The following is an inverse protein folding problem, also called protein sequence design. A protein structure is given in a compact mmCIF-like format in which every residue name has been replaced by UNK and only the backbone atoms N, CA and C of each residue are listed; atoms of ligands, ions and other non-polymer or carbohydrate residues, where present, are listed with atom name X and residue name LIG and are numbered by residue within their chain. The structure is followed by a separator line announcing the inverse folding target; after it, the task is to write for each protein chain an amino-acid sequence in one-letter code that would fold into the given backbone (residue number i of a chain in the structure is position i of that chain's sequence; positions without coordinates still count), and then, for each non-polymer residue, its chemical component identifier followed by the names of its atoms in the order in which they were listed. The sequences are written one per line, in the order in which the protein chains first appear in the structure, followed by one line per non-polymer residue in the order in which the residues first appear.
data_IF_540918514238
#
_entry.id   IF_540918514238
#
_cell.length_a   1.000
_cell.length_b   1.000
_cell.length_c   1.000
_cell.angle_alpha   90.00
_cell.angle_beta   90.00
_cell.angle_gamma   90.00
#
_symmetry.space_group_name_H-M   'P 1'
#
loop_
_entity.id
_entity.type
_entity.pdbx_description
1 polymer ?
#
# COMPACT_ATOMS: atom_id res chain seq x y z
N UNK A 1 34.05 -18.05 -14.86
CA UNK A 1 34.32 -19.18 -15.16
C UNK A 1 34.24 -19.12 -16.63
N UNK A 2 33.77 -18.79 -17.94
CA UNK A 2 34.06 -19.51 -19.06
C UNK A 2 35.40 -19.42 -19.65
N UNK A 3 36.42 -17.90 -18.40
CA UNK A 3 38.05 -17.86 -19.35
C UNK A 3 38.70 -19.01 -18.83
N UNK A 4 38.11 -20.04 -17.94
CA UNK A 4 38.91 -21.19 -17.05
C UNK A 4 38.77 -22.04 -18.32
N UNK A 5 37.92 -22.70 -19.15
CA UNK A 5 37.86 -23.28 -19.96
C UNK A 5 38.25 -23.30 -21.35
N UNK A 6 38.48 -22.10 -21.80
CA UNK A 6 39.48 -22.15 -22.79
C UNK A 6 41.09 -22.37 -22.78
N UNK A 7 41.56 -22.18 -21.48
CA UNK A 7 42.64 -22.60 -21.42
C UNK A 7 43.21 -24.03 -21.61
N UNK A 8 42.17 -24.64 -20.96
CA UNK A 8 42.16 -25.98 -21.17
C UNK A 8 41.74 -27.26 -22.22
N UNK A 9 42.05 -26.29 -23.55
CA UNK A 9 41.64 -26.55 -24.88
C UNK A 9 40.54 -27.73 -25.16
N UNK A 10 39.48 -26.58 -24.50
CA UNK A 10 38.23 -27.38 -25.21
C UNK A 10 37.61 -27.00 -26.47
N UNK A 11 36.86 -27.81 -26.91
CA UNK A 11 36.74 -27.83 -28.42
C UNK A 11 35.04 -26.73 -28.41
N UNK A 12 35.21 -26.04 -29.60
CA UNK A 12 33.69 -25.28 -28.90
C UNK A 12 32.38 -25.79 -28.96
N UNK A 13 32.53 -27.25 -29.75
CA UNK A 13 31.15 -28.08 -29.30
C UNK A 13 31.39 -28.37 -27.54
N UNK A 14 32.31 -28.75 -27.53
CA UNK A 14 31.46 -29.30 -26.14
C UNK A 14 31.31 -28.44 -25.01
N UNK A 15 31.99 -26.92 -24.85
CA UNK A 15 31.50 -25.69 -24.73
C UNK A 15 30.07 -25.12 -24.75
N UNK A 16 30.00 -25.51 -26.33
CA UNK A 16 28.33 -25.47 -26.13
C UNK A 16 26.93 -26.45 -25.85
N UNK A 17 27.82 -27.62 -25.86
CA UNK A 17 27.13 -28.82 -25.25
C UNK A 17 27.56 -28.43 -23.75
N UNK A 18 28.16 -28.59 -23.21
CA UNK A 18 28.22 -27.65 -21.66
C UNK A 18 27.38 -26.96 -21.35
N UNK A 19 26.82 -25.56 -22.16
CA UNK A 19 26.29 -24.49 -21.80
C UNK A 19 24.79 -25.06 -22.27
N UNK A 20 24.31 -25.93 -23.22
CA UNK A 20 23.13 -26.48 -23.64
C UNK A 20 22.42 -27.30 -22.30
N UNK A 21 23.33 -28.15 -21.76
CA UNK A 21 23.21 -29.13 -20.62
C UNK A 21 22.87 -27.94 -19.18
N UNK A 22 23.64 -26.91 -19.25
CA UNK A 22 23.37 -25.82 -17.76
C UNK A 22 21.97 -25.74 -18.44
N UNK A 23 21.57 -24.90 -19.52
CA UNK A 23 20.41 -24.54 -20.14
C UNK A 23 18.76 -25.43 -19.96
N UNK A 24 19.27 -26.04 -20.38
CA UNK A 24 18.55 -27.54 -20.11
C UNK A 24 17.97 -27.72 -18.52
N UNK A 25 19.15 -28.37 -17.54
CA UNK A 25 19.42 -28.11 -16.46
C UNK A 25 18.39 -26.99 -15.89
N UNK A 26 18.71 -25.27 -16.18
CA UNK A 26 17.83 -24.48 -16.12
C UNK A 26 16.43 -24.27 -16.34
N UNK A 27 16.27 -24.93 -16.82
CA UNK A 27 14.53 -25.25 -17.57
C UNK A 27 13.75 -26.46 -17.44
N UNK A 28 13.79 -26.93 -15.66
CA UNK A 28 13.95 -28.03 -15.35
C UNK A 28 12.05 -27.44 -15.05
N UNK A 29 11.07 -28.18 -15.77
CA UNK A 29 9.54 -27.81 -15.28
C UNK A 29 9.31 -28.04 -13.45
N UNK A 30 9.04 -26.75 -13.20
CA UNK A 30 9.17 -26.24 -11.71
C UNK A 30 8.25 -27.78 -11.34
N UNK A 31 7.38 -28.66 -11.64
CA UNK A 31 6.65 -29.44 -11.01
C UNK A 31 7.90 -30.89 -10.79
N UNK A 32 8.48 -30.84 -11.71
CA UNK A 32 9.88 -31.64 -11.29
C UNK A 32 11.19 -31.11 -10.39
N UNK A 33 11.20 -30.31 -10.48
CA UNK A 33 12.00 -29.35 -9.13
C UNK A 33 11.36 -29.36 -7.71
N UNK A 34 9.69 -29.26 -8.07
CA UNK A 34 9.40 -29.07 -6.83
C UNK A 34 9.68 -31.15 -6.54
N UNK A 35 8.72 -31.84 -7.42
CA UNK A 35 9.20 -33.56 -7.04
C UNK A 35 10.99 -33.88 -6.60
N UNK A 36 11.37 -33.37 -7.04
CA UNK A 36 13.43 -33.73 -6.49
C UNK A 36 13.38 -33.09 -5.51
N UNK A 37 12.93 -31.92 -5.01
CA UNK A 37 13.47 -30.90 -3.63
C UNK A 37 12.55 -31.71 -2.30
N UNK A 38 11.29 -32.18 -2.55
CA UNK A 38 11.01 -32.98 -1.97
C UNK A 38 11.20 -34.53 -1.39
N UNK A 39 12.15 -34.91 -2.65
CA UNK A 39 12.88 -36.48 -2.50
C UNK A 39 14.24 -36.17 -1.86
N UNK A 40 14.61 -35.38 -2.14
CA UNK A 40 16.12 -34.98 -1.41
C UNK A 40 16.06 -34.47 0.08
N UNK A 41 14.93 -33.45 0.43
CA UNK A 41 14.43 -33.16 1.83
C UNK A 41 13.92 -34.36 2.85
N UNK A 42 13.46 -35.68 1.81
CA UNK A 42 12.89 -36.68 2.76
C UNK A 42 14.13 -37.35 3.09
N UNK A 43 15.15 -37.83 2.03
CA UNK A 43 16.65 -38.42 2.49
C UNK A 43 16.89 -37.56 3.21
N UNK A 44 17.11 -36.32 3.27
CA UNK A 44 18.18 -35.55 4.76
C UNK A 44 17.89 -35.47 5.68
N UNK A 45 16.68 -36.39 5.75
CA UNK A 45 16.20 -36.70 7.50
C UNK A 45 16.55 -37.55 8.13
N UNK A 46 17.90 -38.42 7.49
CA UNK A 46 18.70 -39.41 8.06
C UNK A 46 20.01 -39.45 8.19
N UNK A 47 20.57 -38.40 7.66
CA UNK A 47 21.79 -38.31 7.70
C UNK A 47 21.96 -36.48 7.86
N UNK A 48 22.82 -35.95 9.35
CA UNK A 48 22.78 -34.89 9.69
C UNK A 48 23.28 -34.23 8.79
N UNK A 49 22.38 -32.80 8.58
CA UNK A 49 22.32 -31.57 7.26
C UNK A 49 23.73 -30.39 8.21
N UNK A 50 23.89 -30.00 7.84
CA UNK A 50 23.70 -28.76 7.38
C UNK A 50 24.06 -27.71 5.58
N UNK A 51 23.81 -27.39 4.67
CA UNK A 51 24.21 -25.94 4.05
C UNK A 51 22.85 -25.61 2.58
N UNK A 52 22.57 -24.44 3.27
CA UNK A 52 21.54 -23.65 2.28
C UNK A 52 22.50 -23.56 1.68
N UNK A 53 23.10 -23.44 0.45
CA UNK A 53 23.90 -23.51 -0.66
C UNK A 53 23.99 -22.24 -0.79
N UNK A 54 25.75 -21.70 -1.44
CA UNK A 54 25.32 -20.11 -1.50
C UNK A 54 24.46 -19.56 -1.99
N UNK A 55 24.04 -20.03 -3.24
CA UNK A 55 23.01 -19.80 -3.90
C UNK A 55 21.45 -19.58 -3.33
N UNK A 56 20.99 -20.55 -2.35
CA UNK A 56 20.08 -20.24 -1.89
C UNK A 56 19.96 -19.36 -0.62
N UNK A 57 21.28 -19.07 -0.13
CA UNK A 57 21.19 -18.34 0.84
C UNK A 57 21.50 -16.80 0.48
N UNK A 58 21.92 -16.57 -0.78
CA UNK A 58 22.12 -15.59 -1.28
C UNK A 58 20.67 -15.02 -2.05
N UNK A 59 19.65 -15.98 -2.53
CA UNK A 59 18.46 -15.86 -3.07
C UNK A 59 17.38 -15.58 -1.95
N UNK A 60 18.02 -16.05 -0.61
CA UNK A 60 16.71 -15.51 0.67
C UNK A 60 17.16 -14.21 1.25
N UNK A 61 18.48 -14.07 0.95
CA UNK A 61 18.93 -12.61 1.63
C UNK A 61 18.63 -11.67 0.58
N UNK A 62 18.20 -11.66 -0.75
CA UNK A 62 18.06 -11.06 -1.67
C UNK A 62 16.42 -10.56 -1.50
N UNK A 63 15.84 -11.80 -1.75
CA UNK A 63 14.00 -11.59 -1.50
C UNK A 63 14.39 -10.53 -0.19
N UNK A 64 14.39 -11.17 1.02
CA UNK A 64 14.15 -11.04 2.29
C UNK A 64 14.48 -9.08 2.31
N UNK A 65 15.54 -8.81 1.61
CA UNK A 65 15.84 -7.01 1.43
C UNK A 65 14.89 -6.44 0.43
N UNK A 66 14.36 -7.57 -0.63
CA UNK A 66 13.89 -6.91 -1.77
C UNK A 66 12.14 -6.38 -1.08
N UNK A 67 11.70 -7.60 -0.90
CA UNK A 67 10.32 -7.73 0.51
C UNK A 67 10.06 -7.03 1.24
N UNK A 68 11.73 -6.24 2.24
CA UNK A 68 11.32 -5.34 3.04
C UNK A 68 11.51 -3.98 2.39
N UNK A 69 11.93 -3.77 0.97
CA UNK A 69 12.14 -2.40 0.45
C UNK A 69 10.31 -2.22 -0.56
N UNK A 70 10.05 -3.00 -0.82
CA UNK A 70 8.56 -3.23 -1.20
C UNK A 70 7.78 -2.93 -0.52
N UNK A 71 7.81 -3.54 0.47
CA UNK A 71 7.03 -3.10 1.99
C UNK A 71 6.71 -1.95 2.69
N UNK A 72 8.48 -1.75 2.50
CA UNK A 72 8.66 -0.19 3.32
C UNK A 72 8.05 0.57 2.18
N UNK A 73 8.03 0.58 0.77
CA UNK A 73 7.37 1.71 -0.59
C UNK A 73 6.17 1.33 0.13
N UNK A 74 5.34 0.42 -0.27
CA UNK A 74 3.88 0.54 0.11
C UNK A 74 3.52 1.44 1.34
N UNK A 75 3.55 0.37 1.98
CA UNK A 75 3.05 1.30 3.23
C UNK A 75 3.21 2.47 3.34
N UNK A 76 4.16 3.13 3.10
CA UNK A 76 4.99 4.26 2.98
C UNK A 76 3.54 5.48 1.43
N UNK A 77 3.19 4.58 0.78
CA UNK A 77 2.50 5.21 -0.12
C UNK A 77 1.22 4.86 0.48
N UNK A 78 0.80 3.84 0.92
CA UNK A 78 -0.79 3.83 1.13
C UNK A 78 -0.93 4.99 2.61
N UNK A 79 0.26 4.90 3.70
CA UNK A 79 -0.53 5.88 4.30
C UNK A 79 -0.51 6.95 4.25
N UNK A 80 0.30 7.51 3.29
CA UNK A 80 0.47 8.55 2.70
C UNK A 80 -0.93 9.61 1.80
N UNK A 81 -1.85 8.16 1.04
CA UNK A 81 -2.78 8.29 0.53
C UNK A 81 -3.94 8.69 1.53
N UNK A 82 -4.16 7.63 2.55
CA UNK A 82 -5.24 7.40 3.80
C UNK A 82 -5.21 8.68 4.81
N UNK A 83 -3.90 9.20 4.74
CA UNK A 83 -3.67 10.49 5.57
C UNK A 83 -3.78 11.89 5.05
N UNK A 84 -3.51 11.59 3.32
CA UNK A 84 -4.64 12.83 2.41
C UNK A 84 -5.82 13.01 2.40
N UNK A 85 -6.14 11.69 2.19
CA UNK A 85 -7.72 11.45 2.23
C UNK A 85 -8.16 12.47 3.46
N UNK A 86 -8.02 11.41 4.49
CA UNK A 86 -8.41 12.20 6.10
C UNK A 86 -8.45 13.23 6.09
N UNK A 87 -6.57 13.98 5.81
CA UNK A 87 -6.90 15.47 6.11
C UNK A 87 -7.30 16.06 5.33
N UNK A 88 -7.73 16.04 4.39
CA UNK A 88 -8.39 17.00 3.22
C UNK A 88 -9.72 16.38 3.50
N UNK A 89 -10.42 15.83 3.80
CA UNK A 89 -11.76 15.99 4.55
C UNK A 89 -12.04 16.43 5.74
N UNK A 90 -11.03 16.05 6.85
CA UNK A 90 -11.35 16.88 7.96
C UNK A 90 -10.87 18.59 7.66
N UNK A 91 -10.33 18.93 6.93
CA UNK A 91 -9.79 20.15 7.16
C UNK A 91 -11.16 20.40 5.93
N UNK A 92 -11.99 20.02 5.00
CA UNK A 92 -12.78 20.46 4.15
C UNK A 92 -13.77 20.79 5.42
N UNK A 93 -14.76 19.44 6.00
CA UNK A 93 -15.68 20.03 6.95
C UNK A 93 -15.03 21.37 8.17
N UNK A 94 -13.84 21.23 8.60
CA UNK A 94 -13.37 22.51 9.13
C UNK A 94 -13.62 24.04 8.77
N UNK A 95 -13.33 23.71 7.67
CA UNK A 95 -13.47 24.80 6.67
C UNK A 95 -14.61 25.55 6.30
N UNK A 96 -15.73 24.50 5.97
CA UNK A 96 -17.23 24.74 6.21
C UNK A 96 -18.06 25.29 7.16
N UNK A 97 -17.70 24.51 8.32
CA UNK A 97 -18.10 24.87 9.62
C UNK A 97 -17.32 26.11 10.08
N UNK A 98 -16.28 26.68 9.65
CA UNK A 98 -16.04 27.69 9.83
C UNK A 98 -16.16 29.10 9.44
N UNK A 99 -16.43 29.28 7.42
CA UNK A 99 -17.40 29.85 6.72
C UNK A 99 -18.61 29.74 7.19
N UNK A 100 -19.35 28.64 7.31
CA UNK A 100 -20.99 29.23 7.74
C UNK A 100 -21.35 29.27 9.01
N UNK A 101 -20.29 28.91 10.24
CA UNK A 101 -20.32 29.85 11.48
C UNK A 101 -20.17 31.93 11.39
N UNK A 102 -19.22 31.72 10.99
CA UNK A 102 -18.84 33.64 9.90
C UNK A 102 -19.78 34.19 9.27
N UNK A 103 -20.51 33.07 8.54
CA UNK A 103 -22.10 33.98 7.47
C UNK A 103 -22.98 34.09 8.68
N UNK A 104 -23.65 32.90 9.37
CA UNK A 104 -24.21 32.69 10.20
C UNK A 104 -24.41 33.95 11.59
N UNK A 105 -23.22 34.05 11.93
CA UNK A 105 -22.43 35.18 13.15
C UNK A 105 -22.98 36.59 12.51
N UNK A 106 -22.46 36.81 11.17
CA UNK A 106 -22.92 37.93 10.23
C UNK A 106 -24.61 38.21 10.27
N UNK A 107 -25.34 37.24 10.10
CA UNK A 107 -26.57 37.37 9.42
C UNK A 107 -27.80 37.55 10.65
N UNK A 108 -26.93 36.82 11.96
CA UNK A 108 -28.03 36.20 13.21
C UNK A 108 -27.19 37.30 14.42
N UNK A 109 -26.34 37.80 14.41
CA UNK A 109 -25.60 38.43 15.33
C UNK A 109 -24.76 36.99 16.39
N UNK A 110 -24.18 37.19 17.23
CA UNK A 110 -23.58 36.29 18.38
C UNK A 110 -24.30 34.77 18.42
N UNK A 111 -24.08 34.26 18.12
CA UNK A 111 -24.15 32.50 17.87
C UNK A 111 -24.62 31.96 19.56
N UNK A 112 -25.33 31.38 19.41
CA UNK A 112 -25.12 30.34 21.26
C UNK A 112 -24.39 29.26 21.39
N UNK A 113 -23.75 28.82 21.97
CA UNK A 113 -22.59 27.75 22.34
C UNK A 113 -23.12 26.82 21.40
N UNK A 114 -24.74 26.23 22.07
CA UNK A 114 -25.22 24.80 21.30
C UNK A 114 -24.78 25.32 19.52
N UNK A 115 -25.38 26.49 19.11
CA UNK A 115 -25.04 26.68 17.84
C UNK A 115 -23.28 26.06 16.90
N UNK A 116 -22.62 26.41 18.00
CA UNK A 116 -21.17 26.50 17.65
C UNK A 116 -20.68 25.35 17.76
N UNK A 117 -21.57 24.43 18.77
CA UNK A 117 -21.14 22.51 19.07
C UNK A 117 -21.51 22.24 17.84
N UNK A 118 -22.65 22.48 17.51
CA UNK A 118 -23.82 21.36 16.33
C UNK A 118 -22.68 21.96 15.06
N UNK A 119 -21.91 22.77 14.82
CA UNK A 119 -21.67 23.22 13.24
C UNK A 119 -20.04 22.52 13.57
N UNK A 120 -19.76 22.16 14.74
CA UNK A 120 -18.20 21.51 14.69
C UNK A 120 -18.23 19.92 14.65
N UNK A 121 -19.43 19.47 15.04
CA UNK A 121 -19.99 18.03 15.11
C UNK A 121 -20.72 17.54 13.73
N UNK A 122 -21.27 18.91 13.35
CA UNK A 122 -21.87 18.45 11.67
C UNK A 122 -21.30 18.08 10.80
N UNK A 123 -21.91 17.04 9.76
CA UNK A 123 -21.12 16.23 8.51
C UNK A 123 -20.91 17.21 7.53
N UNK A 124 -20.45 17.34 6.20
CA UNK A 124 -19.63 18.26 5.22
C UNK A 124 -21.66 18.35 4.80
N UNK A 125 -22.72 17.59 4.46
CA UNK A 125 -23.28 17.23 3.50
C UNK A 125 -24.45 18.56 4.39
N UNK A 126 -24.49 18.13 5.68
CA UNK A 126 -24.94 19.12 6.59
C UNK A 126 -24.92 20.25 6.79
N UNK A 127 -23.56 20.93 6.39
CA UNK A 127 -22.82 21.86 6.58
C UNK A 127 -23.35 22.99 5.51
N UNK A 128 -23.17 21.82 3.95
CA UNK A 128 -23.79 22.48 2.88
C UNK A 128 -25.43 22.44 2.68
N UNK A 129 -25.87 21.52 3.03
CA UNK A 129 -27.12 22.19 3.12
C UNK A 129 -27.48 23.34 3.75
N UNK A 130 -27.14 23.30 5.48
CA UNK A 130 -27.50 24.58 6.17
C UNK A 130 -26.75 26.04 5.48
N UNK A 131 -25.43 26.00 4.39
CA UNK A 131 -25.16 26.88 3.54
C UNK A 131 -25.78 27.26 2.82
N UNK A 132 -26.82 26.54 2.21
CA UNK A 132 -27.84 27.14 1.36
C UNK A 132 -29.06 27.65 1.76
N UNK A 133 -29.63 27.43 2.98
CA UNK A 133 -30.82 27.28 3.64
C UNK A 133 -30.52 28.97 4.46
N UNK A 134 -29.12 29.51 4.39
CA UNK A 134 -28.81 31.00 5.25
C UNK A 134 -28.96 31.32 4.08
N UNK A 135 -29.39 31.45 3.07
CA UNK A 135 -30.17 32.28 1.90
C UNK A 135 -31.12 32.92 2.02
N UNK A 136 -32.35 31.92 2.69
CA UNK A 136 -33.44 32.16 2.27
C UNK A 136 -34.30 31.85 4.26
N UNK A 137 -33.55 30.78 4.97
CA UNK A 137 -34.40 31.54 6.16
C UNK A 137 -34.20 32.59 6.96
N UNK A 138 -35.10 33.18 7.60
CA UNK A 138 -35.34 34.38 8.35
C UNK A 138 -34.65 34.15 9.94
N UNK A 139 -34.37 33.09 10.56
CA UNK A 139 -33.70 32.40 11.69
C UNK A 139 -32.72 31.76 11.84
N UNK A 140 -32.45 31.54 12.50
CA UNK A 140 -31.25 30.31 13.12
C UNK A 140 -32.15 28.97 13.00
N UNK A 141 -33.40 28.72 13.96
CA UNK A 141 -34.11 27.17 13.76
C UNK A 141 -34.55 27.07 12.02
N UNK A 142 -34.67 27.65 11.36
CA UNK A 142 -35.33 27.56 10.14
C UNK A 142 -34.24 27.45 9.51
N UNK A 143 -32.23 27.76 8.94
CA UNK A 143 -31.62 26.98 9.03
C UNK A 143 -31.19 25.52 9.55
N UNK A 144 -31.41 24.98 10.39
CA UNK A 144 -31.28 24.10 11.13
C UNK A 144 -32.35 23.00 11.19
N UNK A 145 -33.68 22.98 10.37
CA UNK A 145 -34.69 22.69 10.15
C UNK A 145 -34.69 21.19 9.13
N UNK A 146 -34.95 20.19 9.22
CA UNK A 146 -34.51 18.95 8.89
C UNK A 146 -36.17 18.97 7.55
N UNK A 147 -36.14 20.12 6.27
CA UNK A 147 -37.12 19.66 5.50
C UNK A 147 -36.26 18.78 4.72
N UNK A 148 -36.87 17.81 4.77
CA UNK A 148 -37.13 16.46 3.90
C UNK A 148 -38.33 16.38 3.42
N UNK A 149 -39.18 17.25 2.78
CA UNK A 149 -40.13 16.50 1.45
C UNK A 149 -39.69 15.88 0.76
#
# INVERSE_FOLDING_TARGET
MAKLLYERKWDKQRIIDLFSVIDWLMRLPTELEKRLMHEVYTLERKVTMPYVTSAERFGIEKGLLQGRQEGRQEGRQEGRQEGRQEGRQEGRQEGESALLQSQLARRFGTLPDAVRARLASATVEQLESWALKILEAKSLDEVFNHNHD
#
